data_IF_327576413098
#
_entry.id   IF_327576413098
#
_cell.length_a   1.000
_cell.length_b   1.000
_cell.length_c   1.000
_cell.angle_alpha   90.00
_cell.angle_beta   90.00
_cell.angle_gamma   90.00
#
_symmetry.space_group_name_H-M   'P 1'
#
loop_
_entity.id
_entity.type
_entity.pdbx_description
1 polymer ?
#
# COMPACT_ATOMS: atom_id res chain seq x y z
N UNK A 1 2.19 -1.74 -17.11
CA UNK A 1 3.22 -0.65 -17.32
C UNK A 1 3.18 0.46 -17.36
N UNK A 2 3.53 1.47 -16.58
CA UNK A 2 3.62 2.78 -17.14
C UNK A 2 4.30 3.21 -17.97
N UNK A 3 4.43 4.02 -18.79
CA UNK A 3 5.00 4.05 -19.53
C UNK A 3 5.20 6.04 -20.02
N UNK A 4 4.24 6.38 -19.49
CA UNK A 4 4.21 7.90 -19.49
C UNK A 4 3.30 8.56 -18.18
N UNK A 5 4.15 9.83 -17.45
CA UNK A 5 2.63 10.12 -16.88
C UNK A 5 2.74 11.75 -16.88
N UNK A 6 1.86 12.50 -17.11
CA UNK A 6 1.60 13.64 -17.33
C UNK A 6 0.61 14.59 -16.27
N UNK A 7 0.96 14.99 -14.99
CA UNK A 7 0.20 15.58 -14.14
C UNK A 7 -0.55 16.83 -14.69
N UNK A 8 -1.78 16.76 -14.70
CA UNK A 8 -2.53 17.74 -15.26
C UNK A 8 -2.57 18.67 -14.26
N UNK A 9 -2.34 20.53 -14.83
CA UNK A 9 -2.30 21.36 -14.23
C UNK A 9 -3.63 21.93 -13.92
N UNK A 10 -3.62 22.13 -12.41
CA UNK A 10 -4.65 22.58 -12.12
C UNK A 10 -5.42 23.86 -13.17
N UNK A 11 -5.28 24.74 -13.57
CA UNK A 11 -5.49 25.43 -14.73
C UNK A 11 -6.41 24.49 -15.56
N UNK A 12 -6.72 23.16 -15.92
CA UNK A 12 -6.49 22.65 -16.97
C UNK A 12 -7.39 21.38 -16.33
N UNK A 13 -8.13 21.62 -14.90
CA UNK A 13 -8.70 20.79 -14.53
C UNK A 13 -10.21 21.20 -14.53
N UNK A 14 -11.05 19.76 -14.54
CA UNK A 14 -12.21 20.56 -14.48
C UNK A 14 -13.24 21.21 -13.42
N UNK A 15 -13.67 22.46 -12.89
CA UNK A 15 -14.27 23.12 -11.75
C UNK A 15 -14.95 22.13 -11.42
N UNK A 16 -14.61 21.44 -10.46
CA UNK A 16 -16.14 20.41 -9.92
C UNK A 16 -15.97 21.44 -7.76
N UNK A 17 -16.90 20.63 -7.59
CA UNK A 17 -16.99 21.84 -6.44
C UNK A 17 -16.27 21.13 -4.65
N UNK A 18 -16.39 19.58 -5.45
CA UNK A 18 -15.14 18.74 -4.06
C UNK A 18 -14.48 18.28 -4.76
N UNK A 19 -13.38 18.63 -4.32
CA UNK A 19 -11.26 17.59 -5.01
C UNK A 19 -11.04 17.47 -3.63
N UNK A 20 -10.57 16.22 -4.04
CA UNK A 20 -9.79 14.90 -2.86
C UNK A 20 -8.43 15.96 -2.54
N UNK A 21 -8.22 16.05 -1.65
CA UNK A 21 -6.63 16.36 -1.31
C UNK A 21 -5.45 15.93 -1.14
N UNK A 22 -5.92 14.24 -1.46
CA UNK A 22 -5.56 12.96 -1.57
C UNK A 22 -4.98 12.14 -2.64
N UNK A 23 -5.34 12.69 -3.88
CA UNK A 23 -5.56 12.76 -4.91
C UNK A 23 -5.05 13.74 -6.01
N UNK A 24 -4.23 13.38 -7.03
CA UNK A 24 -3.33 13.91 -7.99
C UNK A 24 -3.79 13.34 -9.33
N UNK A 25 -4.90 14.58 -10.25
CA UNK A 25 -5.20 14.43 -11.86
C UNK A 25 -3.58 14.12 -12.26
N UNK A 26 -3.74 12.80 -13.31
CA UNK A 26 -2.66 12.64 -14.57
C UNK A 26 -3.54 12.07 -15.12
N UNK A 27 -2.77 12.39 -17.06
CA UNK A 27 -2.76 11.74 -17.85
C UNK A 27 -1.98 10.72 -18.03
N UNK A 28 -2.15 9.23 -18.45
CA UNK A 28 -1.23 8.52 -18.41
C UNK A 28 -1.12 7.61 -19.49
N UNK A 29 -0.20 6.85 -20.18
CA UNK A 29 0.12 6.34 -21.37
C UNK A 29 0.85 4.89 -20.08
N UNK A 30 -0.20 3.26 -20.47
CA UNK A 30 0.16 2.34 -19.94
C UNK A 30 0.42 0.79 -21.02
N UNK A 31 0.91 0.52 -21.30
CA UNK A 31 1.17 -0.91 -21.37
C UNK A 31 0.75 -2.06 -20.33
N UNK A 32 0.06 -3.13 -20.82
CA UNK A 32 -0.51 -4.35 -20.50
C UNK A 32 1.27 -5.10 -20.01
N UNK A 33 1.35 -6.18 -18.77
CA UNK A 33 2.68 -6.14 -18.85
C UNK A 33 3.02 -8.15 -19.38
N UNK A 34 1.74 -8.41 -19.84
CA UNK A 34 1.72 -9.68 -20.98
C UNK A 34 1.84 -9.05 -22.45
N UNK A 35 2.13 -7.85 -22.86
CA UNK A 35 1.52 -7.35 -24.23
C UNK A 35 3.01 -7.04 -24.24
N UNK A 36 4.15 -6.63 -23.19
CA UNK A 36 4.73 -5.83 -23.52
C UNK A 36 6.03 -7.35 -24.09
N UNK A 37 6.17 -6.52 -24.79
CA UNK A 37 7.97 -7.30 -25.92
C UNK A 37 7.17 -8.27 -27.06
N UNK A 38 5.84 -8.32 -26.89
CA UNK A 38 5.05 -9.17 -28.09
C UNK A 38 4.14 -7.97 -29.12
N UNK A 39 3.77 -7.27 -28.32
CA UNK A 39 3.24 -5.85 -28.83
C UNK A 39 3.46 -4.82 -28.18
N UNK A 40 3.20 -3.64 -29.47
CA UNK A 40 3.18 -2.21 -29.30
C UNK A 40 1.98 -1.44 -28.41
N UNK A 41 0.93 -2.23 -28.09
CA UNK A 41 -0.38 -1.57 -27.49
C UNK A 41 0.16 -0.84 -26.14
N UNK A 42 -0.30 0.84 -26.49
CA UNK A 42 -0.56 1.35 -25.43
C UNK A 42 -2.50 1.78 -24.86
N UNK A 43 -2.97 1.83 -24.05
CA UNK A 43 -3.40 2.34 -23.34
C UNK A 43 -3.63 3.88 -23.14
N UNK A 44 -4.06 4.85 -23.53
CA UNK A 44 -4.88 6.11 -22.07
C UNK A 44 -5.50 6.12 -21.38
N UNK A 45 -5.35 6.74 -20.13
CA UNK A 45 -6.04 6.54 -19.47
C UNK A 45 -6.26 7.90 -18.15
N UNK A 46 -6.79 8.56 -18.19
CA UNK A 46 -6.98 9.71 -16.60
C UNK A 46 -7.26 9.07 -15.46
N UNK A 47 -6.10 9.29 -14.38
CA UNK A 47 -5.77 8.66 -13.35
C UNK A 47 -5.80 9.44 -12.45
N UNK A 48 -6.61 9.44 -10.58
CA UNK A 48 -6.16 9.95 -9.63
C UNK A 48 -5.13 10.05 -9.04
N UNK A 49 -4.01 8.68 -9.55
CA UNK A 49 -3.02 8.48 -9.05
C UNK A 49 -1.87 9.33 -9.34
N UNK A 50 -2.02 10.07 -10.28
CA UNK A 50 -0.86 11.44 -10.36
C UNK A 50 0.56 11.48 -9.77
N UNK A 51 0.57 11.63 -8.20
CA UNK A 51 1.33 12.02 -6.93
C UNK A 51 2.40 10.60 -6.85
N UNK A 52 1.51 9.63 -7.14
CA UNK A 52 2.56 8.45 -6.73
C UNK A 52 3.20 7.45 -8.15
N UNK A 53 2.37 7.83 -8.99
CA UNK A 53 2.91 6.97 -10.33
C UNK A 53 4.10 7.48 -10.89
N UNK A 54 5.20 7.16 -11.40
CA UNK A 54 6.63 6.75 -12.02
C UNK A 54 6.46 6.40 -13.57
N UNK A 55 6.93 6.68 -14.31
CA UNK A 55 7.06 5.84 -15.82
C UNK A 55 8.43 4.70 -14.90
N UNK A 56 7.75 3.40 -15.74
CA UNK A 56 8.51 1.99 -15.42
C UNK A 56 7.65 1.44 -13.92
N UNK A 57 6.84 1.93 -13.59
CA UNK A 57 5.74 1.12 -12.20
C UNK A 57 4.53 0.62 -13.07
N UNK A 58 4.73 -0.31 -12.26
CA UNK A 58 3.42 -1.83 -12.09
C UNK A 58 2.27 -0.59 -11.54
N UNK A 59 1.42 -0.97 -11.70
CA UNK A 59 -0.01 -0.52 -11.40
C UNK A 59 -1.63 -1.66 -12.19
N UNK A 60 -1.89 -1.57 -10.83
CA UNK A 60 -3.51 -2.61 -11.30
C UNK A 60 -4.40 -1.76 -11.61
N UNK A 61 -5.05 -2.33 -12.31
CA UNK A 61 -6.52 -1.56 -12.59
C UNK A 61 -7.45 -2.56 -13.64
N UNK A 62 -8.44 -1.94 -14.20
CA UNK A 62 -9.18 -2.82 -14.65
C UNK A 62 -9.52 -2.54 -16.57
N UNK A 63 -9.39 -3.39 -17.05
CA UNK A 63 -9.72 -3.33 -18.32
C UNK A 63 -10.66 -3.60 -19.13
N UNK A 64 -11.58 -2.72 -19.29
CA UNK A 64 -13.14 -2.50 -19.75
C UNK A 64 -13.34 -3.01 -21.35
N UNK A 65 -12.02 -2.85 -22.23
CA UNK A 65 -12.04 -3.56 -23.28
C UNK A 65 -12.28 -4.63 -23.80
N UNK A 66 -11.97 -5.69 -22.43
CA UNK A 66 -12.16 -7.25 -23.11
C UNK A 66 -13.57 -7.44 -21.51
N UNK A 67 -13.95 -6.34 -21.16
CA UNK A 67 -14.79 -6.33 -19.79
C UNK A 67 -16.34 -7.24 -20.41
N UNK A 68 -16.63 -7.85 -20.37
CA UNK A 68 -18.65 -8.18 -21.07
C UNK A 68 -18.90 -8.02 -19.40
N UNK A 69 -19.73 -7.14 -19.39
CA UNK A 69 -20.61 -6.40 -18.11
C UNK A 69 -21.90 -6.41 -18.70
N UNK A 70 -23.05 -7.17 -17.59
CA UNK A 70 -24.38 -7.28 -18.14
C UNK A 70 -24.93 -6.38 -16.67
N UNK A 71 -24.93 -4.81 -17.02
CA UNK A 71 -25.30 -3.99 -15.88
C UNK A 71 -25.98 -3.00 -16.77
N UNK A 72 -27.46 -2.25 -16.23
CA UNK A 72 -28.38 -1.62 -16.55
C UNK A 72 -27.93 -0.11 -16.95
N UNK A 73 -26.99 0.19 -15.83
CA UNK A 73 -26.20 1.82 -15.91
C UNK A 73 -25.28 1.60 -16.63
N UNK A 74 -24.21 0.69 -17.06
CA UNK A 74 -23.36 0.39 -18.08
C UNK A 74 -23.90 0.29 -19.66
N UNK A 75 -25.10 -0.16 -19.72
CA UNK A 75 -25.88 0.28 -21.05
C UNK A 75 -26.46 0.74 -21.61
N UNK A 76 -26.10 2.02 -20.54
CA UNK A 76 -26.93 3.50 -20.80
C UNK A 76 -25.74 4.30 -20.77
N UNK A 77 -24.70 4.16 -20.88
CA UNK A 77 -23.42 4.94 -20.99
C UNK A 77 -23.56 5.09 -22.65
N UNK A 78 -22.84 6.13 -22.94
CA UNK A 78 -22.13 6.52 -24.58
C UNK A 78 -21.04 5.45 -24.21
N UNK A 79 -20.50 4.48 -25.03
CA UNK A 79 -19.13 4.09 -25.24
C UNK A 79 -17.82 5.06 -25.07
N UNK A 80 -18.09 6.01 -25.51
CA UNK A 80 -17.15 7.37 -26.24
C UNK A 80 -16.59 7.55 -24.54
N UNK A 81 -17.55 7.35 -23.44
CA UNK A 81 -17.42 8.23 -21.87
C UNK A 81 -16.68 6.96 -20.86
N UNK A 82 -16.70 5.45 -21.77
CA UNK A 82 -16.20 4.67 -21.15
C UNK A 82 -15.30 4.50 -21.51
N UNK A 83 -14.26 4.84 -20.09
CA UNK A 83 -12.23 3.87 -20.43
C UNK A 83 -12.10 2.93 -20.66
N UNK A 84 -10.82 2.90 -21.23
CA UNK A 84 -10.54 1.96 -22.21
C UNK A 84 -10.16 1.09 -20.90
N UNK A 85 -9.13 1.59 -20.05
CA UNK A 85 -8.50 1.35 -19.01
C UNK A 85 -8.49 2.08 -17.73
N UNK A 86 -8.80 1.51 -16.27
CA UNK A 86 -8.51 2.09 -14.83
C UNK A 86 -7.90 1.77 -14.15
N UNK A 87 -7.38 2.57 -13.60
CA UNK A 87 -5.83 2.42 -12.60
C UNK A 87 -6.08 2.65 -11.39
N UNK A 88 -6.50 1.40 -10.13
CA UNK A 88 -6.81 1.51 -9.14
C UNK A 88 -5.95 1.18 -8.27
N UNK A 89 -4.42 0.83 -8.31
CA UNK A 89 -3.43 0.70 -7.11
C UNK A 89 -2.48 0.61 -7.69
N UNK A 90 -1.13 1.14 -7.35
CA UNK A 90 0.41 1.68 -7.61
C UNK A 90 0.62 0.00 -7.12
N UNK A 91 1.66 -0.93 -7.69
CA UNK A 91 2.42 -1.83 -6.72
C UNK A 91 3.68 -1.60 -6.69
N UNK A 92 3.83 -1.55 -5.05
CA UNK A 92 4.89 -1.40 -4.68
C UNK A 92 6.12 -2.29 -4.35
N UNK A 93 7.27 -2.03 -4.42
CA UNK A 93 8.55 -3.33 -4.34
C UNK A 93 8.25 -3.37 -3.17
N UNK A 94 8.18 -5.10 -2.66
CA UNK A 94 7.60 -5.97 -1.92
C UNK A 94 9.17 -5.84 -1.11
N UNK A 95 10.08 -6.12 -1.50
CA UNK A 95 11.65 -6.43 -0.81
C UNK A 95 11.94 -4.68 -0.04
N UNK A 96 11.47 -4.08 -0.57
CA UNK A 96 11.52 -2.49 0.14
C UNK A 96 10.96 -2.15 1.03
N UNK A 97 9.76 -2.90 0.85
CA UNK A 97 8.93 -2.25 1.77
C UNK A 97 8.81 -3.10 3.15
N UNK A 98 9.23 -4.49 2.83
CA UNK A 98 9.66 -5.17 3.69
C UNK A 98 11.24 -5.25 4.79
N UNK A 99 12.17 -4.40 3.95
CA UNK A 99 13.40 -3.87 4.20
C UNK A 99 13.23 -2.26 5.41
N UNK A 100 12.18 -1.45 4.73
CA UNK A 100 11.67 -0.14 5.56
C UNK A 100 10.66 -0.28 7.04
N UNK A 101 9.57 -1.69 7.12
CA UNK A 101 8.85 -1.38 7.93
C UNK A 101 9.68 -1.95 8.94
N UNK A 102 9.39 -0.82 9.80
CA UNK A 102 9.78 -0.32 11.38
C UNK A 102 9.10 -0.75 12.42
N UNK A 103 8.55 -2.03 12.19
CA UNK A 103 6.87 -2.22 13.29
C UNK A 103 6.64 -3.62 12.92
N UNK A 104 5.94 -4.02 13.58
CA UNK A 104 5.53 -5.52 13.87
C UNK A 104 4.39 -5.75 14.60
N UNK A 105 3.32 -6.78 14.11
CA UNK A 105 2.40 -6.96 14.43
C UNK A 105 2.76 -8.82 15.62
N UNK A 106 1.78 -8.53 16.89
CA UNK A 106 2.19 -9.33 18.43
C UNK A 106 1.60 -10.65 17.43
N UNK A 107 1.83 -11.89 17.37
CA UNK A 107 1.70 -13.42 17.07
C UNK A 107 1.37 -13.90 18.22
N UNK A 108 0.60 -14.92 17.79
CA UNK A 108 -0.17 -15.94 19.05
C UNK A 108 1.28 -16.78 19.70
N UNK A 109 1.15 -17.24 20.29
CA UNK A 109 2.51 -18.84 20.70
C UNK A 109 1.84 -20.37 20.00
N UNK A 110 2.79 -20.47 19.37
CA UNK A 110 2.49 -21.31 18.41
C UNK A 110 2.22 -21.21 16.90
N UNK A 111 1.73 -19.74 16.61
CA UNK A 111 1.43 -19.33 15.00
C UNK A 111 2.85 -19.94 14.29
N UNK A 112 3.99 -19.80 14.77
CA UNK A 112 5.27 -20.48 13.72
C UNK A 112 4.73 -22.22 13.36
N UNK A 113 4.10 -22.86 13.93
CA UNK A 113 3.41 -24.04 13.35
C UNK A 113 2.65 -24.32 12.47
N UNK A 114 2.39 -23.22 11.99
CA UNK A 114 0.93 -22.92 11.18
C UNK A 114 1.50 -22.44 9.79
N UNK A 115 2.89 -21.84 9.83
CA UNK A 115 3.43 -21.29 8.63
C UNK A 115 3.72 -22.22 7.51
N UNK A 116 2.97 -21.78 6.26
CA UNK A 116 2.82 -22.59 5.00
C UNK A 116 3.50 -21.33 4.44
N UNK A 117 3.70 -21.63 3.24
CA UNK A 117 3.68 -20.56 1.90
C UNK A 117 3.05 -19.57 2.03
N UNK A 118 1.08 -20.27 1.66
CA UNK A 118 0.09 -19.61 1.62
C UNK A 118 -0.21 -18.61 2.24
N UNK A 119 0.06 -18.86 3.80
CA UNK A 119 -0.52 -18.24 5.16
C UNK A 119 0.35 -17.28 5.59
N UNK A 120 1.95 -17.24 4.86
CA UNK A 120 3.06 -15.96 5.00
C UNK A 120 2.67 -15.49 3.84
N UNK A 121 2.70 -15.83 3.12
CA UNK A 121 1.93 -15.08 1.76
C UNK A 121 0.77 -13.73 1.96
N UNK A 122 -0.12 -14.42 2.27
CA UNK A 122 -1.72 -13.44 3.20
C UNK A 122 -1.41 -12.43 4.36
N UNK A 123 -0.73 -13.12 4.90
CA UNK A 123 -0.35 -12.73 6.27
C UNK A 123 0.96 -11.26 5.59
N UNK A 124 1.56 -11.25 5.02
CA UNK A 124 2.20 -10.51 4.41
C UNK A 124 1.32 -9.69 3.71
N UNK A 125 0.82 -9.99 2.80
CA UNK A 125 -0.15 -9.12 2.15
C UNK A 125 -1.10 -7.71 2.74
N UNK A 126 -1.42 -8.70 4.47
CA UNK A 126 -2.21 -8.31 4.94
C UNK A 126 -1.47 -6.86 5.75
N UNK A 127 -0.43 -7.13 5.69
CA UNK A 127 0.57 -6.16 6.36
C UNK A 127 0.69 -5.18 5.88
N UNK A 128 0.98 -4.95 4.20
CA UNK A 128 0.84 -4.54 3.30
C UNK A 128 -0.65 -3.19 3.08
N UNK A 129 -1.31 -4.03 3.25
CA UNK A 129 -3.12 -3.43 3.40
C UNK A 129 -3.11 -2.87 4.75
N UNK A 130 -2.57 -2.47 6.05
CA UNK A 130 -2.27 -2.12 6.93
C UNK A 130 -1.45 -0.75 6.60
N UNK A 131 -0.46 -0.39 5.99
CA UNK A 131 0.36 0.34 5.39
C UNK A 131 -0.35 1.75 3.88
N UNK A 132 -1.36 0.71 3.70
CA UNK A 132 -1.80 1.15 2.13
C UNK A 132 -3.64 2.08 2.96
N UNK A 133 -4.30 1.34 3.86
CA UNK A 133 -5.34 2.04 4.38
C UNK A 133 -5.58 2.25 5.97
N UNK A 134 -6.03 3.18 6.17
CA UNK A 134 -6.17 4.12 7.59
C UNK A 134 -7.48 3.24 8.09
N UNK A 135 -8.23 2.73 7.20
CA UNK A 135 -9.37 2.64 8.20
C UNK A 135 -9.27 0.97 8.52
N UNK A 136 -8.17 0.38 7.90
CA UNK A 136 -8.03 -1.28 8.44
C UNK A 136 -6.91 -1.28 9.74
N UNK A 137 -6.21 -0.23 9.42
CA UNK A 137 -5.06 -0.03 10.19
C UNK A 137 -5.72 0.49 11.89
N UNK A 138 -6.90 1.50 12.21
CA UNK A 138 -7.99 2.02 13.04
C UNK A 138 -7.88 0.60 14.12
N UNK A 139 -8.50 -0.93 13.98
CA UNK A 139 -8.81 -1.23 15.08
C UNK A 139 -6.98 -2.96 15.20
N UNK A 140 -6.27 -2.49 14.99
CA UNK A 140 -5.08 -3.42 15.08
C UNK A 140 -3.78 -2.51 15.34
N UNK A 141 -3.53 -3.36 16.68
CA UNK A 141 -2.21 -2.86 17.29
C UNK A 141 -1.30 -3.26 17.04
N UNK A 142 -0.51 -2.15 16.35
CA UNK A 142 1.12 -1.87 16.01
C UNK A 142 2.22 -1.72 16.66
N UNK A 143 3.11 -2.54 16.75
CA UNK A 143 4.11 -2.37 17.84
C UNK A 143 5.49 -1.76 17.28
N UNK A 144 6.50 -1.08 17.59
CA UNK A 144 7.71 -0.89 17.44
C UNK A 144 8.42 -2.13 16.84
N UNK A 145 8.94 -2.30 15.90
CA UNK A 145 10.35 -2.90 15.67
C UNK A 145 11.62 -2.51 16.36
N UNK A 146 12.21 -2.51 17.53
CA UNK A 146 13.31 -2.18 18.08
C UNK A 146 14.54 -2.88 16.82
N UNK A 147 14.89 -3.51 16.57
CA UNK A 147 15.26 -3.69 15.94
C UNK A 147 15.87 -3.22 14.28
N UNK A 148 15.03 -3.15 13.98
CA UNK A 148 14.68 -2.29 12.68
C UNK A 148 15.43 -0.63 12.77
N UNK A 149 14.56 0.03 13.80
CA UNK A 149 14.74 1.02 14.09
C UNK A 149 16.17 2.01 14.21
N UNK A 150 17.08 0.86 14.47
CA UNK A 150 18.59 1.66 14.47
C UNK A 150 19.11 1.68 13.77
N UNK A 151 18.62 0.71 12.64
CA UNK A 151 19.44 1.10 10.96
C UNK A 151 18.64 2.24 10.19
N UNK A 152 18.84 3.34 9.94
CA UNK A 152 18.85 4.47 9.53
C UNK A 152 19.27 4.43 7.65
N UNK A 153 17.90 3.26 7.17
CA UNK A 153 18.17 3.11 6.01
C UNK A 153 17.61 4.38 4.78
N UNK A 154 18.52 5.46 4.79
CA UNK A 154 18.31 6.36 3.55
C UNK A 154 17.82 5.86 2.60
N UNK A 155 17.11 5.13 1.93
CA UNK A 155 16.82 4.54 0.31
C UNK A 155 15.70 5.85 0.21
N UNK A 156 16.26 6.47 -0.63
CA UNK A 156 15.70 8.08 -1.32
C UNK A 156 14.71 7.82 -2.42
N UNK A 157 14.75 6.55 -2.92
CA UNK A 157 14.30 6.04 -4.16
C UNK A 157 12.53 6.07 -3.66
N UNK A 158 12.08 5.50 -2.57
CA UNK A 158 10.72 5.55 -2.41
C UNK A 158 9.93 6.14 -1.77
N UNK A 159 9.72 7.47 -1.70
CA UNK A 159 9.33 8.81 -1.34
C UNK A 159 8.10 8.47 -1.57
N UNK A 160 7.39 7.93 -1.73
CA UNK A 160 5.44 7.86 -2.35
C UNK A 160 4.95 6.58 -1.59
N UNK A 161 5.66 5.52 -1.30
CA UNK A 161 4.93 4.40 -0.48
C UNK A 161 4.67 4.55 1.01
N UNK A 162 2.75 4.12 1.22
CA UNK A 162 2.17 4.59 2.57
C UNK A 162 3.00 3.90 3.17
N UNK A 163 3.40 4.73 4.60
CA UNK A 163 4.23 4.14 5.81
C UNK A 163 3.44 5.11 7.16
N UNK A 164 3.13 3.63 7.86
CA UNK A 164 2.73 3.99 9.62
C UNK A 164 3.72 4.55 10.16
N UNK A 165 2.64 6.03 10.52
CA UNK A 165 3.87 6.78 11.17
C UNK A 165 4.70 5.83 12.82
N UNK A 166 5.97 6.72 13.39
CA UNK A 166 5.86 6.01 14.58
C UNK A 166 5.25 6.70 15.87
N UNK A 167 3.81 7.73 15.58
CA UNK A 167 3.08 8.27 16.83
C UNK A 167 1.99 6.99 16.97
N UNK A 168 2.11 6.31 15.91
CA UNK A 168 0.83 5.11 15.80
C UNK A 168 1.26 3.86 16.30
N UNK A 169 2.54 3.63 16.32
CA UNK A 169 2.95 2.61 17.11
C UNK A 169 3.26 2.59 18.35
N UNK A 170 3.29 1.22 19.50
CA UNK A 170 2.82 0.79 20.94
C UNK A 170 4.45 0.19 21.26
N UNK A 171 4.62 0.50 22.07
CA UNK A 171 5.66 0.26 22.55
C UNK A 171 5.54 -1.53 23.38
N UNK A 172 6.14 -2.37 23.00
CA UNK A 172 6.05 -3.66 23.45
C UNK A 172 6.20 -3.97 25.08
N UNK A 173 5.46 -3.94 25.43
CA UNK A 173 5.30 -4.24 27.45
C UNK A 173 6.10 -5.27 27.52
N UNK A 174 7.06 -5.30 27.71
CA UNK A 174 8.00 -6.84 28.64
C UNK A 174 7.32 -6.60 30.05
N UNK A 175 6.57 -7.02 30.66
CA UNK A 175 6.52 -7.37 32.14
C UNK A 175 7.18 -8.38 32.41
N UNK A 176 8.60 -8.29 32.60
CA UNK A 176 9.44 -9.49 33.62
C UNK A 176 8.83 -9.47 35.18
N UNK A 177 8.42 -10.34 35.10
CA UNK A 177 7.68 -10.77 36.83
C UNK A 177 9.21 -10.60 37.75
N UNK A 178 9.03 -8.97 38.29
CA UNK A 178 9.66 -9.00 39.23
C UNK A 178 8.53 -7.54 40.28
N UNK A 179 7.68 -7.10 39.95
CA UNK A 179 7.24 -5.99 40.55
C UNK A 179 6.41 -6.28 41.88
N UNK A 180 6.51 -7.63 42.31
CA UNK A 180 5.90 -7.79 43.52
C UNK A 180 7.63 -8.36 44.31
N UNK A 181 8.01 -7.45 45.11
CA UNK A 181 9.15 -7.26 45.90
C UNK A 181 9.12 -8.37 46.65
N UNK A 182 9.94 -9.87 46.60
CA UNK A 182 10.08 -10.28 46.78
C UNK A 182 10.06 -10.95 48.38
N UNK A 183 9.06 -11.71 49.41
CA UNK A 183 8.99 -11.82 50.50
C UNK A 183 10.34 -12.53 51.19
N UNK A 184 11.20 -11.97 52.03
CA UNK A 184 12.47 -12.52 52.26
C UNK A 184 13.90 -11.59 52.25
N UNK A 185 14.04 -9.97 52.02
CA UNK A 185 14.97 -9.13 51.91
C UNK A 185 15.36 -9.50 53.66
N UNK A 186 16.62 -9.98 54.20
CA UNK A 186 17.20 -10.12 55.29
C UNK A 186 17.63 -8.67 55.47
N UNK A 187 17.24 -8.50 56.77
CA UNK A 187 17.64 -7.51 57.87
C UNK A 187 19.43 -7.59 57.73
N UNK A 188 19.94 -6.96 57.37
CA UNK A 188 21.12 -6.51 57.71
C UNK A 188 21.10 -6.28 59.10
N UNK A 189 21.90 -6.72 60.11
CA UNK A 189 22.18 -6.51 61.88
C UNK A 189 23.24 -5.36 61.84
#
# INVERSE_FOLDING_TARGET
>A
MVMEVDVVPERDRPHRPRVSSKHVLADVYVAKLSDLGVNERQFHTRTHLGHILKVGDIALGFDFTNANLNHEHFERLKLEKVPDVMLVKKVFDRTKRLRNRKWKLQRFEGADLLDSESVTKDFNDFLDDLEDDQAIREHVNIYRDSTKISVEIEDTDDEGAPQISLQEMLDDLHITEDATGGEGAAMME
#
